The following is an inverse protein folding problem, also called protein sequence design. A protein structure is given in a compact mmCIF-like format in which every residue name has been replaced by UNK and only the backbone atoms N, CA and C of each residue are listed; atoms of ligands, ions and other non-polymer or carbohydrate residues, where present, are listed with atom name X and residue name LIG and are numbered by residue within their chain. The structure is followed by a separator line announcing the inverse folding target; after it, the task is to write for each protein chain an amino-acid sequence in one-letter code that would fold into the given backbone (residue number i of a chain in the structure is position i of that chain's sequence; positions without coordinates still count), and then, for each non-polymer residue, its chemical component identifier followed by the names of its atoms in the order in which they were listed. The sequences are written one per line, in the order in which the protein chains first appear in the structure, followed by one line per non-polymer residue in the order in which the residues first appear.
data_IF_309279830784
#
_entry.id   IF_309279830784
#
_cell.length_a   1.000
_cell.length_b   1.000
_cell.length_c   1.000
_cell.angle_alpha   90.00
_cell.angle_beta   90.00
_cell.angle_gamma   90.00
#
_symmetry.space_group_name_H-M   'P 1'
#
loop_
_entity.id
_entity.type
_entity.pdbx_description
1 polymer ?
#
# COMPACT_ATOMS: atom_id res chain seq x y z
N UNK A 1 41.35 13.38 -27.87
CA UNK A 1 41.48 11.98 -26.88
C UNK A 1 40.15 11.95 -25.85
N UNK A 2 39.58 11.01 -26.63
CA UNK A 2 38.47 10.88 -25.67
C UNK A 2 38.26 9.63 -24.75
N UNK A 3 38.78 9.55 -23.35
CA UNK A 3 37.41 8.31 -22.39
C UNK A 3 36.78 9.07 -21.63
N UNK A 4 35.42 8.65 -21.47
CA UNK A 4 34.54 7.21 -21.59
C UNK A 4 34.93 6.36 -20.49
N UNK A 5 33.75 6.98 -19.43
CA UNK A 5 33.79 6.29 -18.05
C UNK A 5 32.41 6.16 -17.95
N UNK A 6 32.94 4.58 -18.40
CA UNK A 6 31.53 3.70 -18.37
C UNK A 6 30.73 3.88 -17.09
N UNK A 7 29.39 3.39 -17.65
CA UNK A 7 28.22 3.32 -16.81
C UNK A 7 28.39 1.64 -16.25
N UNK A 8 28.25 1.94 -14.48
CA UNK A 8 27.98 0.99 -13.69
C UNK A 8 26.55 0.58 -13.82
N UNK A 9 26.11 -0.40 -14.63
CA UNK A 9 25.08 -1.32 -14.71
C UNK A 9 25.22 -1.98 -13.62
N UNK A 10 24.33 -1.22 -12.23
CA UNK A 10 23.97 -2.18 -11.23
C UNK A 10 22.82 -3.02 -11.13
N UNK A 11 23.76 -4.41 -11.69
CA UNK A 11 22.88 -5.79 -11.90
C UNK A 11 22.62 -6.29 -10.78
N UNK A 12 21.04 -6.30 -10.53
CA UNK A 12 20.29 -6.31 -9.47
C UNK A 12 20.83 -8.31 -9.65
N UNK A 13 21.24 -8.58 -8.37
CA UNK A 13 21.61 -10.08 -7.75
C UNK A 13 20.15 -11.11 -8.58
N UNK A 14 20.25 -12.46 -9.22
CA UNK A 14 19.23 -13.04 -9.18
C UNK A 14 18.49 -13.19 -8.05
N UNK A 15 17.11 -13.26 -8.44
CA UNK A 15 16.01 -13.11 -7.12
C UNK A 15 16.06 -14.34 -6.00
N UNK A 16 17.61 -15.34 -6.35
CA UNK A 16 17.15 -16.39 -5.50
C UNK A 16 18.74 -16.22 -4.21
N UNK A 17 18.92 -15.62 -4.64
CA UNK A 17 20.57 -15.01 -3.53
C UNK A 17 19.64 -14.72 -2.58
N UNK A 18 18.48 -13.89 -2.30
CA UNK A 18 18.07 -13.10 -0.96
C UNK A 18 17.83 -13.99 0.06
N UNK A 19 17.90 -15.23 -0.01
CA UNK A 19 17.42 -16.26 1.13
C UNK A 19 18.52 -17.04 1.55
N UNK A 20 19.25 -16.85 3.32
CA UNK A 20 19.76 -17.60 4.10
C UNK A 20 19.23 -19.54 3.52
N UNK A 21 19.88 -19.89 4.29
CA UNK A 21 20.09 -21.85 4.16
C UNK A 21 18.83 -21.88 5.48
N UNK A 22 18.12 -21.18 5.93
CA UNK A 22 17.08 -21.50 6.72
C UNK A 22 15.65 -21.37 5.37
N UNK A 23 15.62 -20.41 4.67
CA UNK A 23 14.98 -20.03 3.85
C UNK A 23 14.70 -20.73 2.98
N UNK A 24 16.08 -21.22 2.41
CA UNK A 24 16.23 -22.41 1.22
C UNK A 24 15.19 -24.25 1.86
N UNK A 25 15.77 -24.06 2.95
CA UNK A 25 15.14 -25.30 3.16
C UNK A 25 13.81 -25.39 3.52
N UNK A 26 12.72 -24.13 3.76
CA UNK A 26 11.33 -23.87 3.97
C UNK A 26 11.10 -24.05 2.79
N UNK A 27 11.14 -23.25 2.02
CA UNK A 27 10.71 -23.05 0.76
C UNK A 27 11.13 -25.04 -0.14
N UNK A 28 11.63 -25.61 0.64
CA UNK A 28 12.26 -26.90 -0.23
C UNK A 28 11.10 -27.67 0.51
N UNK A 29 10.34 -27.56 1.70
CA UNK A 29 9.73 -28.22 2.36
C UNK A 29 8.48 -27.92 1.97
N UNK A 30 8.05 -26.29 1.61
CA UNK A 30 6.53 -25.95 1.08
C UNK A 30 6.62 -26.77 -0.37
N UNK A 31 7.83 -26.80 -1.55
CA UNK A 31 7.61 -26.92 -2.51
C UNK A 31 7.34 -28.58 -2.79
N UNK A 32 7.72 -29.77 -1.11
CA UNK A 32 7.84 -30.61 -1.17
C UNK A 32 6.35 -31.18 -0.70
N UNK A 33 5.74 -30.54 0.39
CA UNK A 33 4.13 -30.36 0.71
C UNK A 33 2.92 -30.25 -0.33
N UNK A 34 3.49 -29.34 -1.28
CA UNK A 34 2.97 -29.12 -2.25
C UNK A 34 2.96 -30.23 -3.99
N UNK A 35 3.79 -30.81 -3.87
CA UNK A 35 4.42 -31.97 -4.84
C UNK A 35 3.05 -32.58 -5.23
N UNK A 36 2.07 -32.94 -4.61
CA UNK A 36 0.68 -33.35 -5.08
C UNK A 36 -0.19 -33.04 -5.53
N UNK A 37 0.17 -31.59 -5.08
CA UNK A 37 -1.25 -30.72 -5.01
C UNK A 37 -1.55 -30.77 -6.71
N UNK A 38 -2.60 -30.47 -7.68
CA UNK A 38 -2.95 -30.36 -9.11
C UNK A 38 -2.35 -28.65 -9.13
N UNK A 39 -2.04 -28.07 -9.77
CA UNK A 39 -1.69 -27.14 -10.55
C UNK A 39 -3.12 -26.40 -10.62
N UNK A 40 -2.89 -25.12 -9.88
CA UNK A 40 -4.54 -24.25 -10.04
C UNK A 40 -4.21 -23.08 -11.29
N UNK A 41 -4.54 -22.98 -12.26
CA UNK A 41 -4.41 -21.57 -13.07
C UNK A 41 -4.21 -20.30 -12.23
N UNK A 42 -3.82 -19.60 -12.42
CA UNK A 42 -3.78 -18.26 -11.54
C UNK A 42 -4.98 -17.47 -12.41
N UNK A 43 -5.40 -16.95 -11.76
CA UNK A 43 -6.55 -16.21 -11.76
C UNK A 43 -6.95 -15.15 -12.96
N UNK A 44 -5.65 -15.27 -13.14
CA UNK A 44 -5.48 -13.69 -14.11
C UNK A 44 -4.53 -12.44 -13.44
N UNK A 45 -4.77 -11.15 -14.16
CA UNK A 45 -4.36 -10.13 -13.32
C UNK A 45 -6.36 -9.46 -12.79
N UNK A 46 -5.83 -8.80 -12.22
CA UNK A 46 -7.21 -8.29 -11.73
C UNK A 46 -7.78 -7.69 -12.71
N UNK A 47 -8.85 -7.37 -12.65
CA UNK A 47 -9.78 -6.35 -13.22
C UNK A 47 -9.06 -4.71 -12.94
N UNK A 48 -8.99 -4.20 -13.72
CA UNK A 48 -9.18 -2.73 -13.81
C UNK A 48 -10.53 -2.18 -13.49
N UNK A 49 -10.32 -1.15 -12.47
CA UNK A 49 -11.34 -0.57 -11.05
C UNK A 49 -11.91 -0.28 -12.25
N UNK A 50 -13.59 -0.08 -11.86
CA UNK A 50 -14.42 0.12 -12.97
C UNK A 50 -14.52 1.48 -11.93
N UNK A 51 -14.75 3.07 -12.74
CA UNK A 51 -15.58 4.35 -11.54
C UNK A 51 -17.32 4.07 -11.00
N UNK A 52 -17.88 3.16 -11.86
CA UNK A 52 -19.19 2.79 -11.65
C UNK A 52 -19.86 2.22 -10.40
N UNK A 53 -18.51 2.05 -10.07
CA UNK A 53 -18.66 1.22 -8.41
C UNK A 53 -18.42 1.75 -7.32
N UNK A 54 -18.38 3.22 -7.19
CA UNK A 54 -17.92 4.18 -6.37
C UNK A 54 -18.64 4.29 -5.19
N UNK A 55 -20.03 4.52 -5.62
CA UNK A 55 -21.14 5.03 -4.67
C UNK A 55 -21.29 4.22 -4.25
N UNK A 56 -22.18 2.65 -4.41
CA UNK A 56 -22.11 1.43 -3.79
C UNK A 56 -20.94 1.09 -2.91
N UNK A 57 -19.55 1.15 -3.42
CA UNK A 57 -18.23 0.59 -2.95
C UNK A 57 -18.76 1.84 -1.24
N UNK A 58 -18.93 2.96 -1.33
CA UNK A 58 -18.56 4.06 -0.37
C UNK A 58 -19.08 3.64 0.45
N UNK A 59 -20.65 2.69 0.14
CA UNK A 59 -21.17 2.68 0.98
C UNK A 59 -21.63 1.55 1.77
N UNK A 60 -20.89 0.69 1.01
CA UNK A 60 -20.63 -0.49 2.09
C UNK A 60 -19.29 -0.37 2.96
N UNK A 61 -18.40 0.60 2.38
CA UNK A 61 -17.47 0.51 3.11
C UNK A 61 -17.98 1.50 4.61
N UNK A 62 -18.59 2.29 4.59
CA UNK A 62 -19.27 3.02 5.33
C UNK A 62 -19.86 2.05 6.82
N UNK A 63 -20.44 1.12 6.03
CA UNK A 63 -20.56 0.15 7.14
C UNK A 63 -19.91 -0.56 7.82
N UNK A 64 -18.43 -1.01 7.59
CA UNK A 64 -16.63 -0.71 8.74
C UNK A 64 -16.57 0.16 9.79
N UNK A 65 -17.38 1.46 9.61
CA UNK A 65 -17.03 2.48 10.88
C UNK A 65 -16.32 3.35 9.30
N UNK A 66 -15.76 3.07 8.34
CA UNK A 66 -14.57 3.99 7.68
C UNK A 66 -15.05 5.29 7.49
N UNK A 67 -14.20 6.43 7.07
CA UNK A 67 -14.50 7.40 6.63
C UNK A 67 -14.18 7.46 5.12
N UNK A 68 -15.06 8.01 4.53
CA UNK A 68 -14.83 8.23 3.14
C UNK A 68 -15.69 9.18 2.58
N UNK A 69 -14.74 9.82 1.69
CA UNK A 69 -15.21 11.06 0.76
C UNK A 69 -14.57 10.85 -0.41
N UNK A 70 -15.51 11.05 -1.29
CA UNK A 70 -15.25 11.47 -2.88
C UNK A 70 -14.71 12.86 -2.51
N UNK A 71 -13.46 13.10 -3.61
CA UNK A 71 -12.68 14.43 -4.03
C UNK A 71 -13.13 14.79 -4.94
N UNK A 72 -14.21 16.07 -5.44
CA UNK A 72 -14.09 16.81 -6.51
C UNK A 72 -12.90 16.85 -7.47
N UNK A 73 -13.02 17.21 -8.87
CA UNK A 73 -11.96 17.36 -9.79
C UNK A 73 -12.25 18.92 -9.21
N UNK A 74 -10.59 19.06 -9.10
CA UNK A 74 -9.95 20.48 -8.50
C UNK A 74 -9.70 20.84 -6.81
N UNK A 75 -10.78 20.10 -6.39
CA UNK A 75 -10.14 19.89 -4.61
C UNK A 75 -9.00 19.28 -4.42
N UNK A 76 -8.62 19.77 -3.13
CA UNK A 76 -7.44 18.99 -3.31
C UNK A 76 -7.52 17.94 -1.60
N UNK A 77 -6.98 16.71 -2.02
CA UNK A 77 -7.52 15.76 -1.41
C UNK A 77 -5.69 15.72 -0.12
N UNK A 78 -4.77 16.43 -0.34
CA UNK A 78 -4.28 16.27 0.43
C UNK A 78 -4.60 17.28 2.08
N UNK A 79 -5.09 18.10 2.05
CA UNK A 79 -6.01 19.34 2.77
C UNK A 79 -7.18 18.35 3.33
N UNK A 80 -7.68 17.67 2.50
CA UNK A 80 -8.74 16.73 3.33
C UNK A 80 -8.03 15.68 4.16
N UNK A 81 -7.47 15.01 3.61
CA UNK A 81 -6.50 14.01 4.74
C UNK A 81 -6.09 14.81 5.79
N UNK A 82 -5.42 16.12 5.74
CA UNK A 82 -4.85 16.40 6.96
C UNK A 82 -5.47 17.12 8.18
N UNK A 83 -7.42 17.45 7.51
CA UNK A 83 -8.18 17.45 8.09
C UNK A 83 -8.82 16.35 8.81
N UNK A 84 -8.56 15.12 8.30
CA UNK A 84 -9.50 13.85 8.69
C UNK A 84 -8.19 13.74 10.21
N UNK A 85 -7.02 13.72 9.85
CA UNK A 85 -6.04 13.39 10.99
C UNK A 85 -5.43 13.83 11.74
N UNK A 86 -6.35 15.42 11.68
CA UNK A 86 -6.07 16.80 13.23
C UNK A 86 -7.71 16.32 13.72
N UNK A 87 -8.52 15.55 13.18
CA UNK A 87 -9.94 15.64 13.66
C UNK A 87 -10.15 13.89 14.63
N UNK A 88 -9.24 12.80 14.14
CA UNK A 88 -9.49 11.91 14.49
C UNK A 88 -7.85 11.66 15.44
N UNK A 89 -6.82 12.29 15.29
CA UNK A 89 -5.64 11.72 16.01
C UNK A 89 -6.11 12.34 17.79
N UNK A 90 -5.36 11.58 18.58
CA UNK A 90 -5.33 12.34 19.67
C UNK A 90 -4.16 13.06 20.17
N UNK A 91 -4.04 13.26 19.06
CA UNK A 91 -2.51 13.76 19.26
C UNK A 91 -2.47 15.34 18.88
N UNK A 92 -2.04 16.25 19.77
CA UNK A 92 -1.78 18.10 19.51
C UNK A 92 -1.54 18.03 18.36
N UNK A 93 -0.36 17.38 17.79
CA UNK A 93 0.40 17.85 16.72
C UNK A 93 0.73 16.30 16.27
N UNK A 94 -0.10 16.30 15.20
CA UNK A 94 -0.56 14.80 14.49
C UNK A 94 1.09 14.75 13.24
N UNK A 95 1.53 13.71 13.35
CA UNK A 95 2.69 13.09 12.48
C UNK A 95 2.04 11.79 11.05
N UNK A 96 2.64 11.61 10.05
CA UNK A 96 2.49 11.30 8.89
C UNK A 96 3.57 9.84 8.79
N UNK A 97 3.30 8.71 8.52
CA UNK A 97 3.77 7.82 7.82
C UNK A 97 3.00 8.29 6.46
N UNK A 98 4.33 8.10 5.33
CA UNK A 98 3.87 7.95 3.67
C UNK A 98 4.35 6.98 3.46
N UNK A 99 3.57 5.80 2.44
CA UNK A 99 3.34 4.18 2.09
C UNK A 99 4.06 4.91 0.68
N UNK A 100 4.75 3.89 0.29
CA UNK A 100 5.49 3.87 -1.35
C UNK A 100 4.73 4.02 -2.44
N UNK A 101 4.75 4.96 -3.32
CA UNK A 101 3.92 5.09 -4.55
C UNK A 101 2.31 5.73 -4.05
N UNK A 102 2.61 6.60 -2.93
CA UNK A 102 1.83 7.71 -2.69
C UNK A 102 1.89 9.25 -3.49
N UNK A 103 1.37 9.27 -4.64
CA UNK A 103 1.48 10.87 -5.05
C UNK A 103 1.96 12.25 -4.42
N UNK A 104 3.18 12.49 -4.65
CA UNK A 104 3.42 13.73 -3.66
C UNK A 104 1.99 14.90 -3.32
N UNK A 105 1.43 15.10 -4.55
CA UNK A 105 0.43 15.94 -4.56
C UNK A 105 -0.72 15.32 -3.01
N UNK A 106 -1.00 13.89 -3.05
CA UNK A 106 -2.26 13.99 -1.89
C UNK A 106 -0.99 13.41 -0.62
N UNK A 107 0.20 13.93 -0.97
CA UNK A 107 0.66 13.81 0.70
C UNK A 107 0.61 15.36 1.84
N UNK A 108 -0.35 15.02 2.79
CA UNK A 108 -0.97 16.35 3.65
C UNK A 108 0.47 16.90 3.92
N UNK A 109 0.59 18.26 4.09
CA UNK A 109 1.36 19.46 5.18
C UNK A 109 1.73 19.12 6.24
N UNK A 110 1.76 17.62 6.52
CA UNK A 110 2.16 17.35 8.21
C UNK A 110 3.41 16.54 8.60
N UNK A 111 4.35 17.05 9.36
CA UNK A 111 5.60 16.21 9.71
C UNK A 111 5.53 15.09 9.68
N UNK A 112 6.62 14.62 9.27
CA UNK A 112 6.67 13.07 8.75
C UNK A 112 7.38 12.65 10.11
N UNK A 113 6.94 10.79 10.22
CA UNK A 113 7.15 10.27 11.32
C UNK A 113 7.47 8.90 10.72
N UNK A 114 8.18 7.59 11.51
CA UNK A 114 8.29 6.55 10.68
C UNK A 114 7.07 5.63 11.49
N UNK A 115 6.83 4.44 10.60
CA UNK A 115 5.04 4.03 11.15
C UNK A 115 4.80 3.80 12.51
N UNK A 116 5.95 3.39 13.42
CA UNK A 116 5.84 3.33 14.73
C UNK A 116 5.56 4.41 15.70
N UNK A 117 5.60 5.40 15.18
CA UNK A 117 5.48 6.59 15.85
C UNK A 117 4.81 7.37 15.36
N UNK A 118 4.19 7.22 14.33
CA UNK A 118 3.41 7.99 13.36
C UNK A 118 1.73 8.41 13.82
N UNK A 119 0.80 9.47 14.11
CA UNK A 119 -0.10 9.52 14.70
C UNK A 119 -1.31 8.55 13.42
N UNK A 120 -0.69 8.94 11.78
CA UNK A 120 -1.25 8.53 10.70
C UNK A 120 -0.68 7.77 9.84
N UNK A 121 -1.18 6.57 9.06
CA UNK A 121 -0.55 6.07 7.99
C UNK A 121 -1.37 6.47 6.48
N UNK A 122 -0.43 6.75 5.40
CA UNK A 122 -1.03 7.35 4.32
C UNK A 122 -0.79 6.47 3.19
N UNK A 123 -1.71 5.27 2.23
CA UNK A 123 -0.93 4.77 1.33
C UNK A 123 -2.30 4.22 -0.14
N UNK A 124 -1.98 4.40 -1.00
CA UNK A 124 -2.57 4.01 -2.20
C UNK A 124 -3.05 2.95 -2.48
N UNK A 125 -4.61 2.24 -2.54
CA UNK A 125 -5.17 1.20 -3.02
C UNK A 125 -4.82 0.83 -4.40
N UNK A 126 -4.77 -0.24 -4.80
CA UNK A 126 -4.64 -0.91 -6.12
C UNK A 126 -6.64 -1.03 -6.51
N UNK A 127 -7.44 -1.44 -5.54
CA UNK A 127 -8.67 -1.32 -5.98
C UNK A 127 -9.58 -1.49 -4.57
N UNK A 128 -11.07 -1.22 -5.32
CA UNK A 128 -11.68 -1.50 -3.76
C UNK A 128 -12.99 -2.70 -4.34
N UNK A 129 -13.34 -3.67 -3.70
CA UNK A 129 -14.38 -4.90 -3.75
C UNK A 129 -15.69 -4.46 -3.26
N UNK A 130 -16.40 -3.68 -4.40
CA UNK A 130 -17.92 -3.45 -4.20
C UNK A 130 -18.45 -4.14 -2.81
N UNK A 131 -18.80 -5.03 -3.08
CA UNK A 131 -19.76 -6.35 -2.70
C UNK A 131 -19.46 -6.50 -0.75
N UNK A 132 -18.13 -6.60 -0.72
CA UNK A 132 -17.82 -6.27 0.64
C UNK A 132 -17.30 -5.55 1.64
N UNK A 133 -16.45 -4.34 0.48
CA UNK A 133 -16.20 -2.79 0.91
C UNK A 133 -14.82 -3.52 1.41
N UNK A 134 -13.88 -4.13 0.88
CA UNK A 134 -12.85 -4.49 1.19
C UNK A 134 -11.77 -3.35 0.06
N UNK A 135 -10.57 -3.10 0.99
CA UNK A 135 -9.45 -1.97 0.12
C UNK A 135 -8.35 -3.07 0.13
N UNK A 136 -7.95 -3.30 -1.35
CA UNK A 136 -7.14 -4.14 -1.40
C UNK A 136 -5.87 -2.88 -1.79
N UNK A 137 -4.89 -3.40 -1.10
CA UNK A 137 -3.42 -2.66 -0.56
C UNK A 137 -1.92 -3.27 -1.79
N UNK A 138 -1.39 -2.77 -2.35
CA UNK A 138 0.12 -3.30 -2.81
C UNK A 138 0.46 -3.61 -1.36
N UNK A 139 1.51 -4.45 -1.38
CA UNK A 139 2.44 -5.12 -0.38
C UNK A 139 3.56 -3.64 -0.21
N UNK A 140 3.83 -3.82 -1.46
CA UNK A 140 4.89 -2.26 -1.81
C UNK A 140 4.61 -0.88 -1.04
N UNK A 141 3.69 -0.35 -1.02
CA UNK A 141 2.62 0.56 -0.51
C UNK A 141 3.28 0.56 1.00
N UNK A 142 4.20 -0.31 1.77
CA UNK A 142 4.45 -0.44 2.97
C UNK A 142 3.34 -0.96 4.28
N UNK A 143 3.61 -2.28 4.09
CA UNK A 143 3.20 -2.85 5.49
C UNK A 143 3.12 -2.20 6.54
N UNK A 144 4.44 -1.40 6.85
CA UNK A 144 4.25 -0.98 8.47
C UNK A 144 3.12 -0.22 8.35
N UNK A 145 3.93 1.18 7.40
CA UNK A 145 2.22 2.21 7.46
C UNK A 145 0.64 1.87 7.56
N UNK A 146 0.89 0.38 6.92
CA UNK A 146 -1.10 0.21 6.80
C UNK A 146 -1.45 -1.00 8.02
N UNK A 147 -0.39 -0.93 8.94
CA UNK A 147 -0.83 -2.40 10.39
C UNK A 147 -0.23 -1.07 11.78
N UNK A 148 0.82 -0.52 11.48
CA UNK A 148 1.04 -0.11 13.05
C UNK A 148 0.97 1.47 13.57
N UNK A 149 0.28 2.05 12.51
CA UNK A 149 -0.02 3.45 12.81
C UNK A 149 -1.24 2.95 13.38
N UNK A 150 -2.38 4.04 14.54
CA UNK A 150 -3.69 3.99 15.08
C UNK A 150 -4.41 4.00 13.87
N UNK A 151 -4.13 4.95 12.81
CA UNK A 151 -4.98 5.56 11.78
C UNK A 151 -4.60 5.30 10.39
N UNK A 152 -5.07 4.84 9.48
CA UNK A 152 -5.06 4.47 8.07
C UNK A 152 -5.58 5.32 6.97
#
# INVERSE_FOLDING_TARGET
MTDGVGGREGASPPRDEVGGPARREIMARVRKALAAREPMAHPGALAVPSPEGSDPFRAQLEKSGAWVRRVDPGADPATWAAEVIAELSPDRDPTVAVGHGVPPHLVPSLPSAPPEEASAGISTAWAGAVDSGTVILPAEGGRRVQLLVPLH
#
